data_IF_201012504773
#
_entry.id   IF_201012504773
#
_cell.length_a   1.000
_cell.length_b   1.000
_cell.length_c   1.000
_cell.angle_alpha   90.00
_cell.angle_beta   90.00
_cell.angle_gamma   90.00
#
_symmetry.space_group_name_H-M   'P 1'
#
loop_
_entity.id
_entity.type
_entity.pdbx_description
1 polymer ?
#
# COMPACT_ATOMS: atom_id res chain seq x y z
N UNK A 1 -22.61 16.92 -10.35
CA UNK A 1 -23.08 15.90 -9.05
C UNK A 1 -22.24 14.76 -9.72
N UNK A 2 -20.36 14.32 -8.93
CA UNK A 2 -20.14 13.47 -9.49
C UNK A 2 -19.56 12.66 -7.42
N UNK A 3 -21.03 11.66 -7.51
CA UNK A 3 -19.77 10.91 -6.50
C UNK A 3 -19.78 10.26 -6.97
N UNK A 4 -18.29 9.98 -6.29
CA UNK A 4 -17.06 9.25 -6.40
C UNK A 4 -17.30 8.25 -5.08
N UNK A 5 -17.60 7.22 -5.62
CA UNK A 5 -18.39 6.26 -4.53
C UNK A 5 -16.72 6.11 -4.03
N UNK A 6 -17.20 5.84 -2.84
CA UNK A 6 -15.70 6.01 -2.03
C UNK A 6 -15.30 4.16 -2.28
N UNK A 7 -15.27 3.55 -2.63
CA UNK A 7 -14.99 1.81 -3.20
C UNK A 7 -14.06 1.59 -1.77
N UNK A 8 -14.69 1.37 -0.56
CA UNK A 8 -14.49 1.21 0.79
C UNK A 8 -13.73 -0.42 0.87
N UNK A 9 -12.35 -0.54 0.85
CA UNK A 9 -11.53 -1.18 0.97
C UNK A 9 -12.01 -2.70 1.65
N UNK A 10 -12.04 -3.78 1.26
CA UNK A 10 -12.82 -5.06 2.51
C UNK A 10 -12.24 -4.80 3.65
N UNK A 11 -12.87 -5.52 4.39
CA UNK A 11 -12.23 -5.26 6.16
C UNK A 11 -11.11 -6.72 6.07
N UNK A 12 -11.27 -7.18 4.87
CA UNK A 12 -9.90 -8.59 5.02
C UNK A 12 -9.90 -8.97 4.11
N UNK A 13 -8.28 -8.54 3.27
CA UNK A 13 -7.75 -9.57 2.18
C UNK A 13 -6.50 -10.73 2.55
N UNK A 14 -7.04 -11.84 2.19
CA UNK A 14 -6.03 -12.56 2.82
C UNK A 14 -6.36 -13.28 4.36
N UNK A 15 -4.74 -12.89 5.01
CA UNK A 15 -4.44 -13.09 6.26
C UNK A 15 -4.58 -11.54 6.97
N UNK A 16 -4.86 -10.88 6.14
CA UNK A 16 -4.90 -9.06 6.43
C UNK A 16 -6.09 -8.57 6.80
N UNK A 17 -6.08 -8.45 8.23
CA UNK A 17 -7.34 -7.71 8.83
C UNK A 17 -7.60 -5.88 8.09
N UNK A 18 -8.15 -5.49 7.57
CA UNK A 18 -7.55 -3.85 6.79
C UNK A 18 -8.34 -2.91 7.60
N UNK A 19 -7.35 -1.87 8.39
CA UNK A 19 -7.60 -1.06 9.12
C UNK A 19 -7.50 0.72 8.13
N UNK A 20 -7.37 1.39 8.58
CA UNK A 20 -6.86 2.67 8.17
C UNK A 20 -6.56 3.05 6.92
N UNK A 21 -7.32 3.48 5.91
CA UNK A 21 -5.99 4.37 4.83
C UNK A 21 -5.43 5.00 5.39
N UNK A 22 -3.51 4.97 5.26
CA UNK A 22 -2.51 5.50 5.57
C UNK A 22 -2.28 6.45 4.14
N UNK A 23 -2.57 5.81 2.82
CA UNK A 23 -1.94 7.18 1.72
C UNK A 23 -2.90 6.59 0.28
N UNK A 24 -2.60 7.36 -0.42
CA UNK A 24 -2.93 7.04 -1.60
C UNK A 24 -1.86 7.47 -2.97
N UNK A 25 -1.88 7.07 -3.84
CA UNK A 25 -1.13 7.49 -5.12
C UNK A 25 -2.03 6.30 -6.60
N UNK A 26 -1.28 7.05 -7.26
CA UNK A 26 -2.29 7.02 -8.61
C UNK A 26 -2.22 5.66 -9.06
N UNK A 27 -1.81 4.58 -8.02
CA UNK A 27 -2.16 2.95 -8.67
C UNK A 27 -2.81 2.51 -7.35
N UNK A 28 -3.50 3.19 -6.78
CA UNK A 28 -4.44 3.11 -5.80
C UNK A 28 -4.15 3.01 -4.03
N UNK A 29 -4.46 2.69 -3.14
CA UNK A 29 -4.58 3.12 -1.68
C UNK A 29 -3.50 2.22 -0.76
N UNK A 30 -3.26 3.22 0.24
CA UNK A 30 -2.61 1.98 0.96
C UNK A 30 -2.99 2.11 2.17
N UNK A 31 -3.00 0.89 2.93
CA UNK A 31 -3.74 1.04 4.88
C UNK A 31 -2.90 0.31 5.37
N UNK A 32 -3.41 0.87 6.81
CA UNK A 32 -2.58 -0.17 8.07
C UNK A 32 -3.60 -1.24 8.01
N UNK A 33 -2.54 -2.54 8.09
CA UNK A 33 -3.76 -3.41 8.12
C UNK A 33 -2.76 -4.65 9.56
N UNK A 34 -3.18 -6.08 9.83
CA UNK A 34 -2.85 -6.88 10.87
C UNK A 34 -2.79 -7.95 10.26
N UNK A 35 -1.67 -9.13 10.60
CA UNK A 35 -1.71 -10.14 10.26
C UNK A 35 -2.27 -10.48 11.13
N UNK A 36 -3.54 -11.39 10.60
CA UNK A 36 -4.21 -12.27 12.33
C UNK A 36 -3.62 -13.73 12.55
N UNK A 37 -2.19 -13.97 12.38
CA UNK A 37 -1.68 -15.28 12.68
C UNK A 37 -0.44 -14.41 13.20
N UNK A 38 -0.32 -13.34 13.29
CA UNK A 38 1.53 -12.74 14.09
C UNK A 38 1.19 -11.57 14.51
N UNK A 39 -0.37 -10.72 14.87
CA UNK A 39 -0.26 -9.95 14.87
C UNK A 39 0.50 -8.71 14.85
N UNK A 40 1.42 -8.77 13.64
CA UNK A 40 1.92 -7.71 13.26
C UNK A 40 1.26 -6.79 12.25
N UNK A 41 1.78 -5.46 12.29
CA UNK A 41 1.05 -4.27 11.88
C UNK A 41 2.32 -4.42 10.08
N UNK A 42 1.27 -4.07 9.28
CA UNK A 42 1.84 -4.19 8.10
C UNK A 42 1.25 -2.64 6.80
N UNK A 43 1.90 -2.69 5.97
CA UNK A 43 1.03 -1.55 4.93
C UNK A 43 0.68 -2.49 3.51
N UNK A 44 -0.48 -2.74 3.48
CA UNK A 44 -0.95 -2.78 2.33
C UNK A 44 -1.54 -2.20 0.97
N UNK A 45 -1.12 -2.26 0.00
CA UNK A 45 -1.46 -1.50 -1.57
C UNK A 45 -2.34 -2.12 -1.92
N UNK A 46 -3.67 -1.62 -2.45
CA UNK A 46 -4.96 -2.37 -2.34
C UNK A 46 -5.06 -1.62 -4.17
N UNK A 47 -5.50 -2.10 -4.85
CA UNK A 47 -5.60 -2.08 -6.32
C UNK A 47 -6.97 -2.44 -7.05
N UNK A 48 -7.78 -1.44 -6.92
CA UNK A 48 -9.11 -1.93 -6.82
C UNK A 48 -9.45 -2.47 -8.77
N UNK A 49 -9.78 -3.41 -8.94
CA UNK A 49 -10.15 -4.03 -10.21
C UNK A 49 -10.70 -3.56 -11.06
N UNK A 50 -11.82 -2.58 -10.87
CA UNK A 50 -11.86 -1.40 -12.26
C UNK A 50 -10.46 -0.71 -12.63
N UNK A 51 -9.81 -0.24 -11.88
CA UNK A 51 -8.15 0.08 -12.63
C UNK A 51 -7.18 -0.95 -12.85
N UNK A 52 -7.32 -2.08 -12.55
CA UNK A 52 -6.47 -3.51 -13.21
C UNK A 52 -7.08 -3.42 -14.30
N UNK A 53 -8.60 -3.18 -14.64
CA UNK A 53 -8.17 -3.26 -16.42
C UNK A 53 -7.77 -2.52 -16.82
N UNK A 54 -7.47 -1.39 -17.05
CA UNK A 54 -6.95 -0.68 -17.74
C UNK A 54 -4.88 -0.57 -18.20
N UNK A 55 -5.15 -0.70 -19.63
CA UNK A 55 -3.86 -1.03 -20.22
C UNK A 55 -2.82 -0.65 -19.50
N UNK A 56 -2.09 -2.05 -19.52
CA UNK A 56 -0.51 -1.69 -18.85
C UNK A 56 -0.77 -1.36 -16.88
N UNK A 57 -1.57 -1.31 -16.40
CA UNK A 57 -1.45 -1.36 -14.75
C UNK A 57 -1.14 -2.15 -14.16
N UNK A 58 -1.71 -2.89 -14.33
CA UNK A 58 -1.28 -4.50 -14.09
C UNK A 58 0.29 -5.17 -14.13
N UNK A 59 0.50 -4.40 -15.17
CA UNK A 59 1.84 -4.40 -15.88
C UNK A 59 2.91 -3.89 -14.67
N UNK A 60 2.42 -2.33 -14.48
CA UNK A 60 3.35 -1.68 -13.62
C UNK A 60 2.65 -2.07 -12.28
N UNK A 61 2.17 -2.61 -11.71
CA UNK A 61 2.12 -3.17 -10.53
C UNK A 61 3.06 -4.58 -10.36
N UNK A 62 3.13 -5.59 -11.30
CA UNK A 62 4.02 -6.56 -11.58
C UNK A 62 5.50 -5.82 -11.32
N UNK A 63 6.09 -4.98 -11.67
CA UNK A 63 7.24 -3.99 -11.92
C UNK A 63 7.36 -3.64 -10.66
N UNK A 64 6.63 -3.08 -9.82
CA UNK A 64 6.81 -2.51 -8.70
C UNK A 64 7.52 -3.90 -7.39
N UNK A 65 6.30 -4.85 -7.80
CA UNK A 65 6.47 -6.10 -6.74
C UNK A 65 8.22 -6.25 -7.43
N UNK A 66 8.21 -6.53 -8.02
CA UNK A 66 9.39 -7.56 -8.84
C UNK A 66 10.87 -6.22 -8.63
N UNK A 67 10.61 -5.02 -8.41
CA UNK A 67 11.47 -3.76 -7.50
C UNK A 67 11.93 -4.09 -6.17
N UNK A 68 10.66 -4.31 -5.38
CA UNK A 68 10.78 -4.36 -4.01
C UNK A 68 10.94 -5.70 -3.66
N UNK A 69 11.00 -7.18 -4.31
CA UNK A 69 11.45 -8.21 -4.21
C UNK A 69 13.08 -8.53 -4.25
N UNK A 70 13.48 -7.28 -4.50
CA UNK A 70 15.02 -7.50 -4.93
C UNK A 70 15.84 -6.63 -4.32
N UNK A 71 15.05 -5.94 -3.91
CA UNK A 71 15.55 -5.00 -2.33
C UNK A 71 15.92 -5.16 -1.10
N UNK A 72 16.95 -6.02 -0.56
CA UNK A 72 17.07 -6.35 0.59
C UNK A 72 18.09 -4.55 1.28
N UNK A 73 17.77 -4.02 1.51
CA UNK A 73 18.88 -2.57 2.61
C UNK A 73 17.67 -2.30 3.76
N UNK A 74 18.81 -2.25 4.92
CA UNK A 74 18.03 -1.26 6.10
C UNK A 74 17.03 -0.02 6.42
N UNK A 75 17.25 0.59 4.71
CA UNK A 75 16.98 1.97 4.22
C UNK A 75 15.59 2.03 3.64
N UNK A 76 15.13 0.69 2.68
CA UNK A 76 13.95 0.07 2.20
C UNK A 76 12.90 -0.55 2.54
N UNK A 77 11.81 -0.46 2.90
CA UNK A 77 10.79 -1.32 3.53
C UNK A 77 10.79 -2.59 2.71
N UNK A 78 10.79 -3.53 3.81
CA UNK A 78 10.80 -4.82 3.25
C UNK A 78 9.47 -5.36 2.93
N UNK A 79 9.37 -5.85 1.29
CA UNK A 79 8.49 -6.59 0.90
C UNK A 79 7.85 -7.88 1.12
N UNK A 80 6.95 -8.10 2.12
CA UNK A 80 6.36 -9.54 2.56
C UNK A 80 5.58 -10.40 1.21
N UNK A 81 4.51 -9.72 0.80
CA UNK A 81 4.06 -10.88 -0.05
C UNK A 81 3.05 -10.32 -0.79
N UNK A 82 2.08 -10.96 -2.05
CA UNK A 82 1.55 -9.84 -2.90
C UNK A 82 0.22 -11.03 -3.28
N UNK A 83 -1.14 -10.49 -3.35
CA UNK A 83 -1.81 -11.88 -3.62
C UNK A 83 -3.29 -10.71 -4.50
N UNK A 84 -4.22 -11.91 -5.16
CA UNK A 84 -5.38 -11.44 -5.95
C UNK A 84 -5.95 -11.83 -5.09
N UNK A 85 -7.64 -11.46 -5.00
CA UNK A 85 -8.96 -12.18 -3.96
C UNK A 85 -9.62 -10.99 -4.80
N UNK A 86 -10.69 -11.85 -5.47
CA UNK A 86 -11.96 -10.74 -5.97
C UNK A 86 -11.71 -9.60 -6.73
N UNK A 87 -10.63 -9.88 -7.58
CA UNK A 87 -10.37 -8.80 -8.47
C UNK A 87 -9.58 -8.17 -8.23
N UNK A 88 -9.19 -7.50 -6.80
CA UNK A 88 -8.34 -6.74 -6.26
C UNK A 88 -6.90 -7.15 -5.94
N UNK A 89 -6.09 -6.64 -6.44
CA UNK A 89 -4.78 -6.71 -6.55
C UNK A 89 -4.25 -6.15 -5.25
N UNK A 90 -3.41 -7.02 -4.20
CA UNK A 90 -2.64 -5.92 -3.07
C UNK A 90 -1.12 -6.80 -2.90
N UNK A 91 -0.50 -5.80 -2.41
CA UNK A 91 0.74 -6.67 -2.15
C UNK A 91 0.91 -5.70 -0.68
N UNK A 92 1.67 -5.98 0.28
CA UNK A 92 1.78 -6.31 1.58
C UNK A 92 3.40 -6.06 1.61
N UNK A 93 3.61 -5.16 2.60
CA UNK A 93 4.82 -4.56 3.19
C UNK A 93 5.01 -4.24 4.55
N UNK A 94 6.70 -3.94 4.79
CA UNK A 94 6.84 -3.35 6.14
C UNK A 94 6.05 -1.66 6.55
N UNK A 95 5.18 -1.73 7.88
CA UNK A 95 4.90 -0.45 8.28
C UNK A 95 5.36 0.15 8.74
N UNK A 96 6.16 1.32 8.53
CA UNK A 96 7.17 2.29 9.12
C UNK A 96 6.22 3.48 9.88
N UNK A 97 6.59 3.25 11.05
CA UNK A 97 5.91 4.23 12.12
C UNK A 97 6.08 5.49 11.42
N UNK A 98 5.41 6.54 11.85
CA UNK A 98 6.12 8.37 11.52
C UNK A 98 5.85 8.71 10.43
N UNK A 99 6.08 9.72 9.92
CA UNK A 99 5.59 10.70 8.96
C UNK A 99 6.25 10.63 7.88
N UNK A 100 5.67 10.60 6.67
CA UNK A 100 6.23 11.53 5.48
C UNK A 100 7.35 12.60 5.83
N UNK A 101 8.89 12.52 4.75
CA UNK A 101 9.81 13.34 4.63
C UNK A 101 8.88 15.06 4.37
N UNK A 102 8.22 14.65 3.40
CA UNK A 102 7.38 15.40 2.47
C UNK A 102 6.02 16.46 3.97
N UNK A 103 5.56 15.91 4.65
CA UNK A 103 4.84 16.25 6.08
C UNK A 103 5.94 16.99 6.92
N UNK A 104 7.24 16.24 7.20
CA UNK A 104 7.83 16.64 7.91
C UNK A 104 8.56 18.14 7.27
N UNK A 105 8.81 18.23 6.05
CA UNK A 105 9.38 19.42 4.99
C UNK A 105 8.28 20.64 5.32
N UNK A 106 7.22 20.44 5.00
CA UNK A 106 5.90 21.79 4.79
C UNK A 106 5.92 22.08 6.70
N UNK A 107 6.15 20.85 7.85
CA UNK A 107 6.15 21.94 8.69
C UNK A 107 7.22 22.35 9.21
N UNK A 108 8.33 21.82 9.17
CA UNK A 108 9.67 22.66 10.19
C UNK A 108 10.58 23.33 8.67
N UNK A 109 9.72 23.22 7.09
CA UNK A 109 10.55 24.07 6.38
C UNK A 109 11.82 24.12 5.47
N UNK A 110 12.82 23.44 6.80
CA UNK A 110 14.14 23.76 6.72
C UNK A 110 14.70 22.51 7.54
N UNK A 111 15.29 21.64 7.26
CA UNK A 111 15.81 20.41 8.36
C UNK A 111 17.33 21.15 9.25
N UNK A 112 17.60 20.87 9.91
CA UNK A 112 19.14 21.05 10.57
C UNK A 112 19.33 19.90 10.28
N UNK A 113 20.64 19.54 10.17
CA UNK A 113 21.82 18.68 9.48
C UNK A 113 22.53 18.32 11.01
#
# INVERSE_FOLDING_TARGET
>A
MNTHEHESAPDRLGEYLIGKKIGAGGMGSVYLATNIHTDQQVAIKILPGALAREPGFVERFHREIEALKKMHNPYVIEFYDSGVENEIYYYVMEYVEGETLTKRLRREKRIDW
#
